data_IF_503192649290
#
_entry.id   IF_503192649290
#
_cell.length_a   1.000
_cell.length_b   1.000
_cell.length_c   1.000
_cell.angle_alpha   90.00
_cell.angle_beta   90.00
_cell.angle_gamma   90.00
#
_symmetry.space_group_name_H-M   'P 1'
#
loop_
_entity.id
_entity.type
_entity.pdbx_description
1 polymer ?
#
# COMPACT_ATOMS: atom_id res chain seq x y z
N UNK A 1 46.52 -9.18 -6.39
CA UNK A 1 45.47 -9.46 -7.35
C UNK A 1 44.68 -9.98 -6.51
N UNK A 2 43.19 -9.40 -6.13
CA UNK A 2 42.00 -9.89 -5.81
C UNK A 2 41.27 -8.69 -6.50
N UNK A 3 39.95 -9.79 -6.91
CA UNK A 3 39.36 -9.25 -7.95
C UNK A 3 38.12 -7.88 -7.18
N UNK A 4 37.73 -7.00 -7.92
CA UNK A 4 36.75 -5.91 -7.32
C UNK A 4 35.51 -6.77 -7.39
N UNK A 5 34.53 -7.10 -6.26
CA UNK A 5 33.88 -8.05 -5.94
C UNK A 5 32.78 -6.84 -6.27
N UNK A 6 31.73 -7.21 -7.58
CA UNK A 6 30.86 -6.83 -8.34
C UNK A 6 28.99 -6.32 -7.40
N UNK A 7 29.18 -4.99 -6.41
CA UNK A 7 27.80 -4.52 -6.03
C UNK A 7 27.76 -3.19 -6.53
N UNK A 8 27.33 -3.04 -8.04
CA UNK A 8 26.24 -1.94 -8.55
C UNK A 8 24.83 -2.19 -8.59
N UNK A 9 24.02 -3.67 -8.35
CA UNK A 9 22.81 -3.85 -8.90
C UNK A 9 22.34 -3.10 -7.41
N UNK A 10 22.38 -3.55 -6.24
CA UNK A 10 21.20 -2.94 -4.89
C UNK A 10 21.10 -1.72 -4.99
N UNK A 11 22.29 -0.43 -5.51
CA UNK A 11 21.89 0.86 -5.17
C UNK A 11 20.94 1.31 -6.31
N UNK A 12 20.66 0.61 -7.61
CA UNK A 12 20.10 1.12 -8.96
C UNK A 12 18.96 0.56 -8.43
N UNK A 13 18.60 -0.50 -7.90
CA UNK A 13 17.33 -0.82 -7.82
C UNK A 13 16.58 0.30 -6.74
N UNK A 14 17.03 0.00 -5.77
CA UNK A 14 16.89 0.93 -4.25
C UNK A 14 16.56 2.50 -5.22
N UNK A 15 17.40 2.99 -5.81
CA UNK A 15 17.22 4.37 -6.71
C UNK A 15 16.04 4.58 -7.29
N UNK A 16 15.85 3.40 -7.97
CA UNK A 16 14.86 3.34 -9.15
C UNK A 16 13.59 3.23 -8.50
N UNK A 17 13.62 2.14 -7.27
CA UNK A 17 12.17 1.92 -6.24
C UNK A 17 11.94 3.60 -5.31
N UNK A 18 12.46 3.73 -5.13
CA UNK A 18 12.71 5.35 -4.30
C UNK A 18 11.84 6.25 -5.40
N UNK A 19 12.92 6.28 -6.58
CA UNK A 19 11.89 7.62 -7.64
C UNK A 19 10.52 7.33 -8.08
N UNK A 20 10.35 5.79 -8.39
CA UNK A 20 9.14 5.70 -8.56
C UNK A 20 7.85 5.80 -7.83
N UNK A 21 8.28 5.47 -6.33
CA UNK A 21 7.54 5.95 -5.20
C UNK A 21 7.16 7.38 -4.66
N UNK A 22 8.31 8.38 -5.18
CA UNK A 22 8.15 9.65 -5.01
C UNK A 22 7.34 10.20 -5.65
N UNK A 23 7.81 9.78 -7.45
CA UNK A 23 6.75 10.29 -8.48
C UNK A 23 5.70 10.01 -8.23
N UNK A 24 5.37 8.64 -7.94
CA UNK A 24 3.48 8.23 -8.15
C UNK A 24 2.86 8.20 -7.03
N UNK A 25 3.53 9.14 -5.93
CA UNK A 25 2.51 9.05 -4.34
C UNK A 25 1.83 10.09 -4.49
N UNK A 26 1.43 11.06 -5.04
CA UNK A 26 0.53 11.62 -5.99
C UNK A 26 -0.50 11.16 -6.10
N UNK A 27 -0.15 9.75 -7.03
CA UNK A 27 -1.24 9.39 -8.11
C UNK A 27 -2.66 8.75 -6.79
N UNK A 28 -3.39 8.99 -7.50
CA UNK A 28 -5.06 8.26 -7.17
C UNK A 28 -4.41 6.71 -6.98
N UNK A 29 -4.36 6.59 -8.31
CA UNK A 29 -3.99 5.13 -9.23
C UNK A 29 -2.82 4.42 -8.64
N UNK A 30 -1.84 4.68 -7.63
CA UNK A 30 -1.01 4.34 -7.07
C UNK A 30 -0.91 3.52 -6.17
N UNK A 31 -0.57 2.66 -5.89
CA UNK A 31 -0.87 1.60 -4.68
C UNK A 31 0.84 1.79 -3.28
N UNK A 32 1.51 0.57 -4.29
CA UNK A 32 2.96 0.49 -3.29
C UNK A 32 3.98 0.33 -4.61
N UNK A 33 5.13 0.49 -3.93
CA UNK A 33 6.40 -0.09 -5.20
C UNK A 33 6.82 -1.19 -4.05
N UNK A 34 7.02 -2.35 -4.67
CA UNK A 34 7.96 -3.58 -3.60
C UNK A 34 9.03 -3.86 -4.65
N UNK A 35 9.89 -4.48 -3.85
CA UNK A 35 10.93 -4.89 -4.56
C UNK A 35 11.37 -6.00 -3.34
N UNK A 36 11.29 -7.01 -5.33
CA UNK A 36 11.43 -8.81 -4.71
C UNK A 36 12.58 -9.02 -5.13
N UNK A 37 13.47 -9.76 -4.08
CA UNK A 37 14.10 -9.68 -4.63
C UNK A 37 15.94 -9.39 -4.56
N UNK A 38 15.91 -8.07 -4.10
CA UNK A 38 16.22 -7.00 -4.89
C UNK A 38 16.58 -6.89 -6.30
N UNK A 39 16.26 -7.68 -7.13
CA UNK A 39 16.38 -8.08 -8.60
C UNK A 39 15.23 -7.82 -9.38
N UNK A 40 13.94 -7.27 -8.72
CA UNK A 40 12.64 -6.88 -9.25
C UNK A 40 12.24 -5.70 -8.60
N UNK A 41 11.69 -5.01 -9.15
CA UNK A 41 10.22 -3.95 -8.79
C UNK A 41 9.16 -4.52 -9.62
N UNK A 42 8.22 -4.47 -8.09
CA UNK A 42 6.63 -4.51 -8.43
C UNK A 42 6.26 -3.04 -8.34
N UNK A 43 5.71 -2.09 -9.24
CA UNK A 43 4.67 -1.10 -8.64
C UNK A 43 3.27 -1.63 -8.97
N UNK A 44 2.52 -1.56 -7.65
CA UNK A 44 0.98 -1.77 -7.91
C UNK A 44 0.07 -1.06 -8.09
N UNK A 45 -0.69 -0.71 -9.18
CA UNK A 45 -1.06 0.54 -9.96
C UNK A 45 -2.50 0.04 -9.96
N UNK A 46 -3.40 0.88 -10.02
CA UNK A 46 -5.04 0.31 -9.87
C UNK A 46 -5.19 1.22 -11.50
N UNK A 47 -5.85 0.62 -11.99
CA UNK A 47 -6.77 1.17 -13.75
C UNK A 47 -5.88 0.96 -14.87
N UNK A 48 -5.72 2.00 -15.55
CA UNK A 48 -4.59 1.84 -17.01
C UNK A 48 -3.63 2.23 -16.73
N UNK A 49 -2.60 1.89 -17.35
CA UNK A 49 -1.21 2.73 -17.06
C UNK A 49 -0.99 3.91 -18.00
N UNK A 50 -1.32 5.47 -17.58
CA UNK A 50 -0.96 6.60 -17.90
C UNK A 50 0.41 6.79 -18.36
N UNK A 51 0.54 7.73 -19.49
CA UNK A 51 1.51 8.36 -20.03
C UNK A 51 2.96 8.35 -18.93
N UNK A 52 2.08 9.16 -17.62
CA UNK A 52 3.53 9.61 -16.74
C UNK A 52 4.38 8.32 -16.14
N UNK A 53 3.64 6.70 -15.86
CA UNK A 53 4.19 5.50 -15.63
C UNK A 53 4.55 4.94 -16.65
N UNK A 54 4.31 5.30 -18.13
CA UNK A 54 5.16 4.72 -18.81
C UNK A 54 6.45 5.41 -19.14
N UNK A 55 6.74 7.05 -19.14
CA UNK A 55 7.66 7.34 -19.16
C UNK A 55 8.74 6.89 -17.81
N UNK A 56 8.08 6.76 -17.06
CA UNK A 56 8.71 6.49 -15.27
C UNK A 56 9.46 5.37 -16.15
N UNK A 57 8.79 3.92 -16.45
CA UNK A 57 9.22 3.13 -16.31
C UNK A 57 10.59 2.87 -17.68
N UNK A 58 10.02 3.70 -18.95
CA UNK A 58 11.51 3.96 -19.73
C UNK A 58 12.93 4.87 -19.52
N UNK A 59 12.98 5.52 -18.08
CA UNK A 59 13.76 6.00 -17.47
C UNK A 59 14.63 5.01 -16.78
N UNK A 60 14.22 3.44 -16.33
CA UNK A 60 14.89 2.47 -15.78
C UNK A 60 15.08 1.23 -16.92
N UNK A 61 15.74 1.23 -18.17
CA UNK A 61 15.27 0.26 -18.91
C UNK A 61 16.24 -0.96 -18.57
N UNK A 62 17.21 -0.79 -17.51
CA UNK A 62 17.90 -1.69 -17.48
C UNK A 62 17.68 -2.55 -16.12
N UNK A 63 16.69 -1.99 -15.35
CA UNK A 63 15.79 -2.35 -13.99
C UNK A 63 14.23 -3.71 -14.83
N UNK A 64 14.20 -4.09 -13.97
CA UNK A 64 13.30 -5.59 -14.46
C UNK A 64 11.99 -4.60 -12.98
N UNK A 65 11.16 -4.24 -14.01
CA UNK A 65 9.83 -3.23 -13.16
C UNK A 65 8.47 -3.78 -14.16
N UNK A 66 7.92 -4.45 -13.31
CA UNK A 66 6.44 -5.09 -13.38
C UNK A 66 5.51 -4.08 -12.84
N UNK A 67 4.72 -3.99 -13.75
CA UNK A 67 3.30 -3.23 -13.22
C UNK A 67 2.01 -4.42 -12.99
N UNK A 68 1.84 -4.62 -11.57
CA UNK A 68 0.80 -5.55 -11.24
C UNK A 68 -0.68 -4.55 -11.13
N UNK A 69 -1.65 -5.22 -11.54
CA UNK A 69 -3.19 -4.55 -11.35
C UNK A 69 -3.67 -4.50 -9.69
N UNK A 70 -3.75 -3.52 -9.32
CA UNK A 70 -4.46 -3.69 -7.61
C UNK A 70 -5.50 -4.09 -8.16
N UNK A 71 -6.44 -4.85 -6.93
CA UNK A 71 -7.80 -4.84 -7.41
C UNK A 71 -8.79 -3.80 -6.96
N UNK A 72 -8.26 -2.75 -6.30
CA UNK A 72 -8.57 -2.05 -5.52
C UNK A 72 -8.27 -0.39 -5.62
N UNK A 73 -8.90 0.97 -5.64
CA UNK A 73 -8.50 2.14 -5.63
C UNK A 73 -7.62 2.64 -4.43
N UNK A 74 -6.40 2.58 -4.46
CA UNK A 74 -6.03 3.04 -3.42
C UNK A 74 -5.78 4.00 -2.98
N UNK A 75 -5.84 5.04 -4.14
CA UNK A 75 -6.49 6.47 -3.40
C UNK A 75 -7.74 6.81 -2.78
N UNK A 76 -8.86 6.08 -3.08
CA UNK A 76 -10.20 5.60 -2.51
C UNK A 76 -9.80 5.50 -1.11
N UNK A 77 -9.13 4.17 -1.09
CA UNK A 77 -9.25 3.50 0.24
C UNK A 77 -8.30 3.95 1.22
N UNK A 78 -7.09 5.28 0.81
CA UNK A 78 -6.95 6.04 2.14
C UNK A 78 -7.81 7.28 1.94
N UNK A 79 -8.72 7.86 1.30
CA UNK A 79 -9.41 8.77 1.69
C UNK A 79 -10.78 8.17 1.96
N UNK A 80 -11.05 6.99 2.38
CA UNK A 80 -12.04 6.47 2.90
C UNK A 80 -11.70 5.72 4.59
N UNK A 81 -10.42 5.58 4.64
CA UNK A 81 -9.52 4.89 5.70
C UNK A 81 -9.71 6.50 6.82
N UNK A 82 -8.80 7.62 5.89
CA UNK A 82 -9.23 8.68 6.63
C UNK A 82 -10.44 9.60 6.97
N UNK A 83 -11.87 9.76 6.25
CA UNK A 83 -12.81 9.64 6.56
C UNK A 83 -12.86 9.05 8.00
N UNK A 84 -12.89 7.70 7.73
CA UNK A 84 -13.42 7.11 8.80
C UNK A 84 -12.55 6.85 10.26
N UNK A 85 -11.29 7.63 10.35
CA UNK A 85 -10.58 7.62 11.53
C UNK A 85 -11.48 8.89 12.14
N UNK A 86 -11.60 10.11 11.05
CA UNK A 86 -12.27 11.10 11.53
C UNK A 86 -13.74 10.90 12.18
N UNK A 87 -14.37 9.85 11.72
CA UNK A 87 -15.93 9.81 11.70
C UNK A 87 -16.09 8.74 13.08
N UNK A 88 -15.32 7.85 12.99
CA UNK A 88 -15.35 6.76 14.09
C UNK A 88 -14.27 6.61 14.74
N UNK A 89 -14.76 6.89 16.63
CA UNK A 89 -13.73 7.06 17.64
C UNK A 89 -13.15 5.96 17.81
N UNK A 90 -13.71 4.97 17.40
CA UNK A 90 -13.72 3.46 17.31
C UNK A 90 -12.74 3.17 16.83
N UNK A 91 -11.91 3.89 15.80
CA UNK A 91 -11.08 3.20 14.73
C UNK A 91 -10.00 3.63 14.78
N UNK A 92 -8.97 2.71 15.38
CA UNK A 92 -7.29 3.44 15.81
C UNK A 92 -6.29 3.50 14.70
N UNK A 93 -6.67 2.32 14.34
CA UNK A 93 -5.12 2.37 12.95
C UNK A 93 -6.10 2.19 11.59
N UNK A 94 -5.14 2.46 10.51
CA UNK A 94 -6.11 2.34 9.08
C UNK A 94 -4.74 1.67 7.93
N UNK A 95 -4.72 0.85 7.59
CA UNK A 95 -3.34 -0.11 6.88
C UNK A 95 -3.66 -0.19 5.21
N UNK A 96 -4.10 0.19 4.36
CA UNK A 96 -3.85 -0.37 3.01
C UNK A 96 -2.55 -1.35 2.84
N UNK A 97 -3.14 -2.73 2.29
CA UNK A 97 -2.14 -3.67 1.74
C UNK A 97 -1.20 -3.37 0.59
N UNK A 98 0.18 -3.43 0.61
CA UNK A 98 1.06 -2.93 -0.14
C UNK A 98 0.43 -3.14 -2.13
N UNK A 99 -0.23 -4.86 -1.97
CA UNK A 99 -0.45 -5.15 -3.10
C UNK A 99 -2.35 -4.23 -3.62
N UNK A 100 -2.73 -2.95 -2.69
CA UNK A 100 -3.95 -2.89 -3.08
C UNK A 100 -5.07 -3.81 -2.81
N UNK A 101 -4.82 -4.89 -2.12
CA UNK A 101 -5.88 -5.82 -2.50
C UNK A 101 -6.89 -5.79 -1.27
N UNK A 102 -6.54 -5.16 -0.28
CA UNK A 102 -7.58 -4.88 0.92
C UNK A 102 -6.91 -3.53 1.67
N UNK A 103 -7.78 -3.25 2.66
CA UNK A 103 -7.92 -2.75 3.41
C UNK A 103 -7.53 -3.21 4.93
N UNK A 104 -6.76 -2.79 5.87
CA UNK A 104 -6.99 -3.41 7.50
C UNK A 104 -7.71 -1.98 8.22
N UNK A 105 -8.84 -2.15 8.54
CA UNK A 105 -8.78 -1.64 9.90
C UNK A 105 -9.20 -2.12 11.44
N UNK A 106 -7.75 -1.42 12.56
CA UNK A 106 -8.07 -1.57 13.59
C UNK A 106 -8.84 -1.09 14.22
N UNK A 107 -9.83 -1.45 15.02
CA UNK A 107 -10.73 -1.18 16.30
C UNK A 107 -10.05 -1.34 17.43
N UNK A 108 -10.57 -0.32 18.33
CA UNK A 108 -10.14 -0.37 19.63
C UNK A 108 -10.72 -1.09 20.45
N UNK A 109 -9.94 -2.16 21.30
CA UNK A 109 -10.36 -3.65 21.80
C UNK A 109 -11.93 -3.54 22.73
N UNK A 110 -12.09 -2.64 23.22
CA UNK A 110 -13.20 -2.07 23.98
C UNK A 110 -14.54 -2.39 23.64
N UNK A 111 -14.63 -1.93 22.28
CA UNK A 111 -15.77 -2.03 21.23
C UNK A 111 -15.75 -3.29 20.64
N UNK A 112 -15.01 -4.59 20.73
CA UNK A 112 -14.73 -5.75 20.77
C UNK A 112 -16.12 -6.73 21.16
N UNK A 113 -16.19 -6.18 22.37
CA UNK A 113 -17.39 -7.64 22.60
C UNK A 113 -19.21 -6.77 22.47
N UNK A 114 -19.11 -5.56 21.73
CA UNK A 114 -20.18 -4.89 21.23
C UNK A 114 -20.28 -5.21 20.17
N UNK A 115 -19.36 -5.94 19.04
CA UNK A 115 -18.79 -5.93 17.80
C UNK A 115 -19.12 -6.79 16.94
N UNK A 116 -19.80 -7.36 16.24
CA UNK A 116 -19.69 -8.31 15.36
C UNK A 116 -18.94 -8.30 14.08
N UNK A 117 -17.80 -8.64 14.10
CA UNK A 117 -16.45 -8.27 12.97
C UNK A 117 -17.22 -8.46 11.67
N UNK A 118 -18.09 -9.71 11.37
CA UNK A 118 -17.93 -10.04 10.15
C UNK A 118 -19.29 -8.97 9.52
N UNK A 119 -19.82 -8.63 10.20
CA UNK A 119 -21.07 -7.45 9.77
C UNK A 119 -20.09 -6.25 9.65
N UNK A 120 -19.28 -6.03 10.37
CA UNK A 120 -18.10 -4.33 10.30
C UNK A 120 -17.37 -5.05 9.13
N UNK A 121 -16.51 -5.63 8.69
CA UNK A 121 -16.08 -5.95 7.46
C UNK A 121 -16.96 -6.15 6.50
N UNK A 122 -18.09 -6.62 6.11
CA UNK A 122 -19.25 -6.38 5.63
C UNK A 122 -19.66 -4.83 4.87
N UNK A 123 -19.91 -4.05 6.16
CA UNK A 123 -20.55 -2.81 5.93
C UNK A 123 -19.22 -2.33 5.35
N UNK A 124 -18.59 -1.67 5.85
CA UNK A 124 -17.00 -0.99 5.73
C UNK A 124 -16.61 -1.67 3.85
N UNK A 125 -16.07 -3.18 3.31
CA UNK A 125 -16.04 -3.73 2.50
C UNK A 125 -16.65 -2.87 1.07
N UNK A 126 -18.50 -2.80 1.84
CA UNK A 126 -19.57 -2.44 1.05
C UNK A 126 -19.04 -0.89 0.92
N UNK A 127 -18.82 0.09 1.43
CA UNK A 127 -18.42 1.30 1.54
C UNK A 127 -17.66 2.06 0.70
N UNK A 128 -15.90 0.96 1.27
CA UNK A 128 -14.85 1.03 0.57
C UNK A 128 -14.83 0.53 -0.88
N UNK A 129 -15.95 -0.13 -1.48
CA UNK A 129 -15.65 -1.01 -2.85
C UNK A 129 -15.11 -1.63 -2.74
N UNK A 130 -13.95 -2.43 -1.46
CA UNK A 130 -13.08 -2.99 -1.62
C UNK A 130 -12.92 -3.70 -0.51
N UNK A 131 -12.06 -5.53 -0.48
CA UNK A 131 -12.11 -5.89 1.03
C UNK A 131 -11.71 -5.18 1.91
N UNK A 132 -12.49 -5.57 3.38
CA UNK A 132 -11.68 -4.69 4.58
C UNK A 132 -11.73 -5.52 5.59
N UNK A 133 -10.82 -5.60 5.83
CA UNK A 133 -10.16 -6.57 6.96
C UNK A 133 -9.92 -5.93 8.22
N UNK A 134 -11.26 -6.51 9.40
CA UNK A 134 -11.45 -5.77 11.30
C UNK A 134 -10.35 -6.51 11.86
N UNK A 135 -9.42 -6.06 12.75
CA UNK A 135 -8.75 -6.40 13.53
C UNK A 135 -9.11 -5.43 14.72
N UNK A 136 -8.95 -5.81 16.48
CA UNK A 136 -9.42 -5.18 17.14
C UNK A 136 -7.70 -5.20 18.20
N UNK A 137 -7.50 -3.98 18.54
CA UNK A 137 -6.65 -4.07 18.67
C UNK A 137 -6.19 -2.65 20.06
N UNK A 138 -5.41 -2.75 21.17
CA UNK A 138 -5.23 -1.48 22.11
C UNK A 138 -3.98 -0.77 21.39
N UNK A 139 -4.51 0.35 20.66
CA UNK A 139 -3.19 1.56 21.38
C UNK A 139 -2.60 1.58 22.42
N UNK A 140 -1.85 0.15 22.38
CA UNK A 140 -0.49 0.68 23.32
C UNK A 140 0.24 1.92 23.42
N UNK A 141 0.28 2.65 24.51
CA UNK A 141 0.97 3.91 24.49
C UNK A 141 2.71 3.61 24.26
N UNK A 142 3.61 3.51 23.03
CA UNK A 142 4.88 4.13 23.48
C UNK A 142 4.77 4.13 24.52
N UNK A 143 5.50 3.40 25.73
CA UNK A 143 5.53 3.79 26.68
C UNK A 143 6.66 4.88 27.26
N UNK A 144 7.33 6.23 27.70
CA UNK A 144 7.82 6.86 27.27
C UNK A 144 9.84 6.39 28.30
#
# INVERSE_FOLDING_TARGET
>A
MVSPEAAPADGTISHAASTLSGELAGDAEFASVEVVEGNRIIVHWHGPVGAKLQDLLARFPNVDISVQTAACSPGQLSDFASELLASDPAVNITSVSPDGSHLTLTLDESVRAASDVASLERKYSKAAGCPVNVEFGGVAPLGG
#
